data_IF_056447835206
#
_entry.id   IF_056447835206
#
_cell.length_a   1.000
_cell.length_b   1.000
_cell.length_c   1.000
_cell.angle_alpha   90.00
_cell.angle_beta   90.00
_cell.angle_gamma   90.00
#
_symmetry.space_group_name_H-M   'P 1'
#
loop_
_entity.id
_entity.type
_entity.pdbx_description
1 polymer ?
#
# COMPACT_ATOMS: atom_id res chain seq x y z
N UNK A 1 8.53 -14.09 -9.14
CA UNK A 1 7.12 -13.82 -9.35
C UNK A 1 6.69 -13.58 -7.91
N UNK A 2 6.89 -14.75 -7.15
CA UNK A 2 6.14 -14.65 -5.56
C UNK A 2 6.85 -13.82 -4.20
N UNK A 3 8.36 -13.78 -4.88
CA UNK A 3 9.22 -13.06 -4.03
C UNK A 3 8.68 -11.19 -3.57
N UNK A 4 8.23 -11.10 -5.27
CA UNK A 4 7.65 -9.52 -5.08
C UNK A 4 6.38 -9.28 -4.19
N UNK A 5 5.26 -10.15 -4.37
CA UNK A 5 3.92 -10.77 -3.63
C UNK A 5 4.27 -10.26 -2.53
N UNK A 6 5.10 -11.16 -2.04
CA UNK A 6 5.68 -11.42 -0.55
C UNK A 6 5.80 -10.01 -0.29
N UNK A 7 6.88 -9.52 -0.42
CA UNK A 7 7.14 -8.33 -0.25
C UNK A 7 5.92 -7.26 -0.13
N UNK A 8 5.29 -6.74 -1.09
CA UNK A 8 4.64 -6.18 -1.31
C UNK A 8 3.16 -6.40 -0.14
N UNK A 9 2.65 -7.75 0.36
CA UNK A 9 1.84 -8.19 1.19
C UNK A 9 2.36 -7.57 2.42
N UNK A 10 4.37 -8.06 3.03
CA UNK A 10 4.59 -7.71 4.13
C UNK A 10 4.30 -5.80 4.57
N UNK A 11 4.90 -4.91 3.27
CA UNK A 11 4.55 -3.69 3.45
C UNK A 11 3.32 -3.03 3.69
N UNK A 12 2.11 -3.88 3.25
CA UNK A 12 0.76 -3.12 3.53
C UNK A 12 0.46 -3.44 4.63
N UNK A 13 0.73 -4.69 5.45
CA UNK A 13 0.33 -5.27 7.18
C UNK A 13 1.51 -4.38 7.81
N UNK A 14 2.63 -4.03 7.57
CA UNK A 14 3.71 -3.35 8.12
C UNK A 14 2.57 -1.77 8.28
N UNK A 15 2.48 -0.79 6.91
CA UNK A 15 2.06 0.43 7.40
C UNK A 15 0.37 0.43 8.02
N UNK A 16 -0.53 -0.82 7.66
CA UNK A 16 -1.87 -1.02 8.22
C UNK A 16 -1.62 -0.53 9.89
N UNK A 17 -0.78 -1.39 10.13
CA UNK A 17 -0.57 -1.86 11.70
C UNK A 17 -0.57 -0.38 12.47
N UNK A 18 0.00 0.68 11.29
CA UNK A 18 0.53 2.09 11.88
C UNK A 18 -0.76 2.59 11.66
N UNK A 19 -1.54 2.48 10.76
CA UNK A 19 -2.46 3.15 10.40
C UNK A 19 -3.55 3.80 11.13
N UNK A 20 -3.95 4.56 11.61
CA UNK A 20 -5.02 5.53 12.73
C UNK A 20 -5.67 6.23 11.95
N UNK A 21 -6.55 6.48 11.01
CA UNK A 21 -6.90 6.65 9.77
C UNK A 21 -7.81 5.64 8.58
N UNK A 22 -9.58 6.41 8.46
CA UNK A 22 -9.90 5.03 8.16
C UNK A 22 -9.62 5.02 6.41
N UNK A 23 -9.52 6.34 6.18
CA UNK A 23 -9.29 6.16 4.61
C UNK A 23 -7.78 5.76 4.56
N UNK A 24 -7.27 5.92 5.06
CA UNK A 24 -5.58 5.07 4.74
C UNK A 24 -5.71 3.45 4.97
N UNK A 25 -6.72 3.30 5.77
CA UNK A 25 -6.86 1.96 6.17
C UNK A 25 -7.67 0.97 4.97
N UNK A 26 -8.74 1.79 4.69
CA UNK A 26 -9.40 1.27 3.26
C UNK A 26 -8.95 1.49 1.92
N UNK A 27 -7.52 2.61 1.88
CA UNK A 27 -6.77 2.47 0.79
C UNK A 27 -5.79 1.01 0.60
N UNK A 28 -5.04 1.05 2.17
CA UNK A 28 -4.02 -0.37 2.28
C UNK A 28 -5.14 -1.49 1.95
N UNK A 29 -6.47 -1.87 2.41
CA UNK A 29 -7.19 -3.00 2.18
C UNK A 29 -7.39 -3.22 0.61
N UNK A 30 -8.05 -2.30 0.27
CA UNK A 30 -7.69 -2.16 -1.54
C UNK A 30 -6.49 -2.39 -1.83
N UNK A 31 -5.54 -2.26 -1.56
CA UNK A 31 -4.61 -2.54 -2.09
C UNK A 31 -4.07 -3.95 -2.04
N UNK A 32 -4.54 -4.48 -0.72
CA UNK A 32 -4.21 -5.98 -0.62
C UNK A 32 -4.95 -7.18 -1.64
N UNK A 33 -6.57 -6.35 -1.80
CA UNK A 33 -7.31 -6.38 -3.07
C UNK A 33 -6.76 -6.72 -4.00
N UNK A 34 -6.48 -5.88 -4.43
CA UNK A 34 -5.97 -5.12 -6.12
C UNK A 34 -4.16 -6.10 -6.50
N UNK A 35 -4.09 -7.12 -5.87
CA UNK A 35 -2.78 -7.50 -5.97
C UNK A 35 -1.95 -7.37 -7.54
N UNK A 36 -2.42 -7.64 -8.23
CA UNK A 36 -2.14 -7.74 -9.48
C UNK A 36 -1.93 -6.29 -10.50
N UNK A 37 -2.30 -5.18 -10.20
CA UNK A 37 -1.71 -3.48 -10.92
C UNK A 37 -0.85 -2.58 -10.57
N UNK A 38 -0.74 -3.37 -8.68
CA UNK A 38 0.44 -1.83 -8.44
C UNK A 38 2.20 -2.72 -9.11
N UNK A 39 2.93 -2.48 -10.05
CA UNK A 39 4.35 -2.85 -10.14
C UNK A 39 5.07 -2.74 -9.51
N UNK A 40 4.82 -3.10 -7.59
CA UNK A 40 5.48 -4.06 -6.69
C UNK A 40 6.79 -2.98 -5.94
N UNK A 41 6.46 -2.22 -6.13
CA UNK A 41 7.67 -1.20 -5.55
C UNK A 41 6.87 -0.16 -4.63
N UNK A 42 7.84 -0.24 -3.30
CA UNK A 42 7.08 1.15 -2.54
C UNK A 42 6.90 1.94 -2.75
N UNK A 43 7.85 2.65 -4.10
CA UNK A 43 7.65 3.90 -4.93
C UNK A 43 6.50 4.12 -5.22
N UNK A 44 5.83 3.09 -5.59
CA UNK A 44 4.60 2.79 -6.14
C UNK A 44 3.40 3.34 -5.63
N UNK A 45 3.12 2.70 -4.37
CA UNK A 45 2.50 2.74 -3.35
C UNK A 45 2.51 4.10 -2.46
N UNK A 46 4.11 4.62 -2.51
CA UNK A 46 4.20 5.53 -1.93
C UNK A 46 3.91 6.71 -2.91
N UNK A 47 3.51 6.85 -4.00
CA UNK A 47 3.29 7.75 -5.15
C UNK A 47 1.94 7.98 -5.14
N UNK A 48 1.36 6.53 -4.79
CA UNK A 48 -0.03 6.81 -4.86
C UNK A 48 -0.61 7.23 -3.59
N UNK A 49 0.01 7.31 -2.42
CA UNK A 49 -0.57 7.75 -1.25
C UNK A 49 -0.53 9.04 -1.24
N UNK A 50 0.35 9.76 -2.00
CA UNK A 50 0.82 11.17 -2.10
C UNK A 50 -0.17 12.04 -3.57
N UNK A 51 -0.35 11.31 -4.20
CA UNK A 51 -1.78 11.97 -5.65
C UNK A 51 -2.75 11.42 -4.58
N UNK A 52 -2.89 10.50 -3.81
CA UNK A 52 -4.70 10.97 -3.47
C UNK A 52 -4.56 11.40 -2.39
N UNK A 53 -3.30 12.45 -1.61
CA UNK A 53 -3.48 13.04 -0.30
C UNK A 53 -3.28 12.67 1.02
N UNK A 54 -3.10 11.41 1.03
CA UNK A 54 -2.83 10.63 2.41
C UNK A 54 -2.05 10.39 2.63
N UNK A 55 -1.00 10.88 2.29
CA UNK A 55 0.37 11.26 3.06
C UNK A 55 0.97 12.95 2.05
N UNK A 56 1.53 13.21 2.91
CA UNK A 56 2.32 14.84 3.22
C UNK A 56 3.15 14.48 2.32
N UNK A 57 3.96 15.64 1.43
CA UNK A 57 5.47 15.51 1.04
C UNK A 57 6.68 16.22 1.88
#
# INVERSE_FOLDING_TARGET
>A
MYKKEILLKRIIVEELAHATNQDLILSYLSMWLYQPYVENSRLDVESMLLETGHRAL
#
